data_IF_898344747244
#
_entry.id   IF_898344747244
#
_cell.length_a   1.000
_cell.length_b   1.000
_cell.length_c   1.000
_cell.angle_alpha   90.00
_cell.angle_beta   90.00
_cell.angle_gamma   90.00
#
_symmetry.space_group_name_H-M   'P 1'
#
loop_
_entity.id
_entity.type
_entity.pdbx_description
1 polymer ?
#
# COMPACT_ATOMS: atom_id res chain seq x y z
N UNK A 1 8.94 14.99 5.22
CA UNK A 1 9.44 13.52 4.51
C UNK A 1 10.46 13.22 5.84
N UNK A 2 10.35 12.80 6.63
CA UNK A 2 11.51 12.63 8.00
C UNK A 2 11.23 11.22 8.88
N UNK A 3 10.10 11.04 9.30
CA UNK A 3 10.22 9.80 9.63
C UNK A 3 9.04 8.31 9.22
N UNK A 4 7.96 8.95 8.56
CA UNK A 4 6.98 8.18 8.52
C UNK A 4 7.51 6.85 6.90
N UNK A 5 8.31 7.93 6.05
CA UNK A 5 8.71 7.09 4.98
C UNK A 5 9.83 6.33 4.92
N UNK A 6 10.77 6.67 6.14
CA UNK A 6 11.38 5.62 6.87
C UNK A 6 10.82 4.53 6.98
N UNK A 7 9.78 4.56 7.96
CA UNK A 7 8.76 3.11 8.39
C UNK A 7 8.05 2.47 7.02
N UNK A 8 7.71 3.06 6.25
CA UNK A 8 7.29 2.34 4.90
C UNK A 8 8.27 1.44 3.96
N UNK A 9 9.22 1.98 4.00
CA UNK A 9 10.56 1.29 2.66
C UNK A 9 11.07 0.76 3.87
N UNK A 10 11.05 0.30 5.65
CA UNK A 10 11.88 -0.61 6.22
C UNK A 10 11.06 -1.60 5.71
N UNK A 11 9.55 -1.32 6.28
CA UNK A 11 8.64 -2.59 5.96
C UNK A 11 8.82 -3.27 4.63
N UNK A 12 9.33 -2.67 3.60
CA UNK A 12 8.91 -3.21 2.15
C UNK A 12 10.30 -3.96 2.31
N UNK A 13 11.37 -3.30 2.52
CA UNK A 13 12.64 -4.35 2.68
C UNK A 13 13.10 -5.54 3.27
N UNK A 14 12.05 -5.40 4.79
CA UNK A 14 11.87 -6.44 5.36
C UNK A 14 10.64 -8.03 4.56
N UNK A 15 9.81 -7.09 3.93
CA UNK A 15 9.04 -8.09 2.93
C UNK A 15 9.88 -8.37 1.72
N UNK A 16 10.73 -7.52 1.13
CA UNK A 16 11.74 -8.37 -0.05
C UNK A 16 12.53 -9.64 0.87
N UNK A 17 13.41 -9.39 1.72
CA UNK A 17 14.55 -10.11 2.79
C UNK A 17 13.04 -11.96 2.92
N UNK A 18 11.54 -11.39 3.71
CA UNK A 18 11.38 -12.78 3.49
C UNK A 18 11.26 -13.47 1.99
N UNK A 19 10.70 -13.27 1.27
CA UNK A 19 10.13 -13.47 0.16
C UNK A 19 12.10 -14.22 -0.44
N UNK A 20 12.67 -13.26 -0.67
CA UNK A 20 14.02 -14.13 -0.87
C UNK A 20 15.17 -15.50 -0.20
N UNK A 21 14.19 -15.43 1.23
CA UNK A 21 13.98 -16.15 2.36
C UNK A 21 13.34 -17.57 2.16
N UNK A 22 11.95 -17.41 1.58
CA UNK A 22 11.36 -18.12 1.01
C UNK A 22 11.57 -18.79 -0.30
N UNK A 23 12.73 -18.15 -0.98
CA UNK A 23 12.97 -18.75 -2.28
C UNK A 23 14.25 -20.13 -1.86
N UNK A 24 15.27 -19.20 -1.05
CA UNK A 24 16.11 -20.30 -0.17
C UNK A 24 15.51 -21.64 0.25
N UNK A 25 14.37 -21.28 1.07
CA UNK A 25 14.30 -22.73 2.22
C UNK A 25 13.07 -23.25 0.62
N UNK A 26 13.31 -23.63 -0.60
CA UNK A 26 12.33 -24.29 -1.22
C UNK A 26 12.14 -25.31 -0.91
N UNK A 27 13.39 -26.32 -0.22
CA UNK A 27 13.34 -27.48 -0.12
C UNK A 27 12.41 -27.62 1.31
N UNK A 28 12.16 -26.84 1.93
CA UNK A 28 11.31 -26.71 3.37
C UNK A 28 9.86 -26.21 2.98
N UNK A 29 9.14 -26.94 2.33
CA UNK A 29 7.70 -26.41 2.30
C UNK A 29 7.13 -25.17 3.40
N UNK A 30 7.16 -25.94 4.12
CA UNK A 30 6.19 -24.84 5.84
C UNK A 30 7.15 -23.79 6.39
N UNK A 31 8.34 -23.63 6.19
CA UNK A 31 9.14 -22.67 6.24
C UNK A 31 8.92 -21.44 4.96
N UNK A 32 8.87 -22.16 3.49
CA UNK A 32 8.93 -20.81 2.14
C UNK A 32 7.49 -20.33 2.62
N UNK A 33 6.63 -21.07 3.33
CA UNK A 33 5.16 -20.98 3.57
C UNK A 33 4.76 -19.57 4.47
N UNK A 34 5.78 -20.20 5.41
CA UNK A 34 5.51 -18.66 6.74
C UNK A 34 6.38 -17.82 6.16
N UNK A 35 7.77 -18.33 5.65
CA UNK A 35 8.51 -16.57 4.99
C UNK A 35 7.55 -15.97 3.65
N UNK A 36 6.47 -16.80 3.23
CA UNK A 36 5.64 -15.66 2.19
C UNK A 36 4.30 -15.28 2.57
N UNK A 37 3.61 -15.58 3.82
CA UNK A 37 2.83 -15.27 4.23
C UNK A 37 3.97 -13.74 5.23
N UNK A 38 4.83 -13.79 5.76
CA UNK A 38 5.28 -12.54 6.65
C UNK A 38 5.87 -11.48 5.09
N UNK A 39 6.06 -11.76 4.05
CA UNK A 39 6.71 -11.12 2.81
C UNK A 39 5.22 -10.05 2.42
N UNK A 40 4.15 -11.41 2.25
CA UNK A 40 3.20 -10.39 1.58
C UNK A 40 2.05 -9.36 2.86
N UNK A 41 2.13 -10.13 4.04
CA UNK A 41 1.99 -9.06 5.25
C UNK A 41 2.61 -7.70 5.27
N UNK A 42 4.07 -7.92 5.49
CA UNK A 42 4.92 -6.54 5.52
C UNK A 42 4.83 -5.83 3.96
N UNK A 43 4.55 -6.24 2.98
CA UNK A 43 4.47 -5.46 1.62
C UNK A 43 3.24 -4.75 1.39
N UNK A 44 1.95 -5.84 2.55
CA UNK A 44 0.82 -4.60 2.36
C UNK A 44 0.86 -3.92 3.54
N UNK A 45 1.48 -3.52 4.59
CA UNK A 45 1.57 -2.83 5.63
C UNK A 45 2.41 -1.61 4.95
N UNK A 46 3.25 -2.20 4.07
CA UNK A 46 4.32 -0.96 3.39
C UNK A 46 3.54 -0.27 2.74
N UNK A 47 2.66 -0.78 1.62
CA UNK A 47 1.67 0.28 0.92
C UNK A 47 0.61 0.76 1.77
N UNK A 48 0.05 0.25 2.73
CA UNK A 48 -0.71 1.22 3.81
C UNK A 48 0.13 2.11 4.39
N UNK A 49 1.56 1.98 4.96
CA UNK A 49 2.56 3.17 5.45
C UNK A 49 2.74 4.39 3.94
N UNK A 50 2.68 3.55 3.03
CA UNK A 50 3.02 5.05 1.89
C UNK A 50 1.72 5.58 1.95
N UNK A 51 0.82 5.12 1.78
CA UNK A 51 -1.05 6.01 1.43
C UNK A 51 -1.18 6.41 2.32
N UNK A 52 -0.92 6.48 3.79
CA UNK A 52 -0.89 7.19 5.10
C UNK A 52 -0.47 8.13 5.67
N UNK A 53 1.30 8.38 4.66
CA UNK A 53 2.43 8.96 4.93
C UNK A 53 2.01 10.34 3.41
N UNK A 54 1.47 9.62 2.39
CA UNK A 54 1.15 10.39 1.31
C UNK A 54 -0.44 11.62 2.05
N UNK A 55 -1.20 10.79 2.62
CA UNK A 55 -2.48 11.35 2.47
C UNK A 55 -2.25 12.61 4.05
N UNK A 56 -1.59 12.00 5.17
CA UNK A 56 -1.17 12.85 5.83
C UNK A 56 -0.11 14.41 5.41
N UNK A 57 0.60 14.24 4.55
CA UNK A 57 0.89 15.10 3.86
C UNK A 57 0.12 16.13 3.00
N UNK A 58 -0.79 15.40 2.03
CA UNK A 58 -1.61 16.73 1.51
C UNK A 58 -2.78 16.96 2.19
N UNK A 59 -3.05 16.32 3.55
CA UNK A 59 -4.09 16.66 4.57
C UNK A 59 -3.01 17.98 4.75
N UNK A 60 -2.07 18.09 5.07
CA UNK A 60 -1.30 19.49 6.11
C UNK A 60 -0.59 20.72 4.81
N UNK A 61 -0.69 20.23 3.49
CA UNK A 61 0.12 20.99 2.42
C UNK A 61 -1.08 21.72 1.21
N UNK A 62 -1.76 20.45 1.17
CA UNK A 62 -2.77 20.90 -0.13
C UNK A 62 -4.28 21.58 0.65
N UNK A 63 -4.64 22.18 -0.12
CA UNK A 63 -6.29 22.97 0.26
C UNK A 63 -7.30 21.65 -0.76
N UNK A 64 -7.99 21.00 0.62
CA UNK A 64 -8.39 20.29 0.46
C UNK A 64 -9.89 20.62 0.87
N UNK A 65 -11.06 20.18 0.28
CA UNK A 65 -12.28 20.20 0.86
C UNK A 65 -12.53 19.67 1.85
N UNK A 66 -13.74 19.93 2.62
CA UNK A 66 -13.47 18.82 4.15
C UNK A 66 -13.73 17.58 3.57
N UNK A 67 -14.94 17.07 2.93
CA UNK A 67 -14.78 15.60 1.95
C UNK A 67 -13.68 14.96 1.82
N UNK A 68 -12.64 15.36 0.94
CA UNK A 68 -11.66 15.24 0.77
C UNK A 68 -10.72 14.65 1.64
N UNK A 69 -10.09 15.73 2.75
CA UNK A 69 -9.67 15.89 3.71
C UNK A 69 -10.05 14.33 4.84
N UNK A 70 -11.72 14.24 5.05
CA UNK A 70 -12.35 13.42 5.61
C UNK A 70 -12.07 12.02 4.69
N UNK A 71 -12.02 11.57 3.81
CA UNK A 71 -11.51 10.34 2.77
C UNK A 71 -9.62 10.35 3.50
N UNK A 72 -8.85 11.12 3.33
CA UNK A 72 -7.75 11.16 3.54
C UNK A 72 -7.38 11.19 4.58
N UNK A 73 -7.91 11.42 5.80
CA UNK A 73 -7.09 11.04 6.89
C UNK A 73 -8.25 10.14 7.83
N UNK A 74 -8.87 9.54 7.15
CA UNK A 74 -10.35 8.92 7.71
C UNK A 74 -11.22 9.18 9.06
N UNK A 75 -11.30 10.31 8.52
CA UNK A 75 -12.24 11.03 10.15
C UNK A 75 -13.27 11.49 9.82
N UNK A 76 -14.68 11.04 10.61
CA UNK A 76 -15.74 11.35 10.42
C UNK A 76 -15.83 12.78 10.34
N UNK A 77 -16.67 13.07 9.58
CA UNK A 77 -17.33 14.42 9.55
C UNK A 77 -18.74 14.46 10.27
N UNK A 78 -18.93 15.61 11.45
CA UNK A 78 -19.55 16.02 12.11
C UNK A 78 -20.33 17.53 12.30
N UNK A 79 -21.66 17.54 12.28
CA UNK A 79 -22.02 19.14 12.34
C UNK A 79 -21.79 19.44 14.06
N UNK A 80 -20.95 21.04 14.20
CA UNK A 80 -20.86 21.12 15.14
C UNK A 80 -21.38 22.84 15.00
N UNK A 81 -22.32 23.28 15.61
CA UNK A 81 -23.33 24.66 15.86
C UNK A 81 -23.47 24.95 14.50
N UNK A 82 -23.66 24.24 13.27
CA UNK A 82 -24.01 24.04 11.85
C UNK A 82 -22.65 24.52 11.21
N UNK A 83 -21.74 24.64 11.77
CA UNK A 83 -20.70 24.35 10.87
C UNK A 83 -20.37 22.49 10.51
N UNK A 84 -19.42 22.38 9.67
CA UNK A 84 -18.86 21.04 9.24
C UNK A 84 -17.66 20.75 9.86
N UNK A 85 -16.81 19.99 10.63
CA UNK A 85 -15.61 19.76 11.24
C UNK A 85 -15.50 17.98 10.90
N UNK A 86 -14.22 18.54 11.13
CA UNK A 86 -13.69 16.75 11.44
C UNK A 86 -13.61 16.18 13.01
N UNK A 87 -14.29 15.22 13.00
CA UNK A 87 -14.10 14.35 14.56
C UNK A 87 -12.99 13.53 14.33
N UNK A 88 -12.61 13.21 15.70
CA UNK A 88 -11.32 12.22 15.77
C UNK A 88 -12.03 10.65 15.83
N UNK A 89 -13.01 10.77 15.39
CA UNK A 89 -13.74 9.33 15.18
C UNK A 89 -13.12 8.67 14.14
N UNK A 90 -12.71 7.53 13.92
CA UNK A 90 -12.28 6.76 13.13
C UNK A 90 -12.92 6.04 11.88
N UNK A 91 -13.53 6.90 10.76
CA UNK A 91 -14.60 6.20 9.68
C UNK A 91 -13.40 5.57 8.69
N UNK A 92 -12.81 4.11 8.99
CA UNK A 92 -11.97 3.24 7.63
C UNK A 92 -12.72 3.73 6.35
N UNK A 93 -12.21 3.67 6.01
CA UNK A 93 -12.56 3.95 4.12
C UNK A 93 -11.61 2.51 3.73
N UNK A 94 -11.62 2.05 2.67
CA UNK A 94 -11.09 1.01 1.43
C UNK A 94 -10.15 1.69 1.78
N UNK A 95 -9.03 0.87 1.75
CA UNK A 95 -7.37 1.65 1.04
C UNK A 95 -7.44 1.51 -0.65
N UNK A 96 -8.17 1.08 -1.78
CA UNK A 96 -8.20 1.21 -2.79
C UNK A 96 -9.07 2.48 -3.20
N UNK A 97 -10.13 2.84 -2.45
CA UNK A 97 -10.42 4.01 -2.44
C UNK A 97 -10.13 4.78 -2.19
N UNK A 98 -8.94 5.07 -1.47
CA UNK A 98 -7.86 5.70 -0.89
C UNK A 98 -6.96 6.31 -2.04
N UNK A 99 -6.52 5.32 -2.82
CA UNK A 99 -4.69 4.97 -3.31
C UNK A 99 -6.00 5.38 -4.72
N UNK A 100 -7.05 5.34 -5.28
CA UNK A 100 -7.52 5.66 -6.47
C UNK A 100 -7.87 7.17 -6.89
N UNK A 101 -8.01 7.76 -5.56
CA UNK A 101 -8.91 9.38 -5.06
C UNK A 101 -7.13 9.84 -5.36
N UNK A 102 -6.36 9.35 -4.75
CA UNK A 102 -5.40 10.18 -4.60
C UNK A 102 -4.33 10.09 -6.13
N UNK A 103 -4.39 8.89 -6.72
CA UNK A 103 -4.27 9.14 -8.57
C UNK A 103 -4.56 10.17 -9.09
N UNK A 104 -6.00 9.77 -9.05
CA UNK A 104 -6.56 10.15 -9.92
C UNK A 104 -7.03 12.08 -9.77
N UNK A 105 -6.80 12.51 -8.41
CA UNK A 105 -7.13 13.56 -7.83
C UNK A 105 -5.50 14.78 -8.70
N UNK A 106 -4.36 13.89 -8.29
CA UNK A 106 -3.38 14.79 -8.31
C UNK A 106 -2.19 14.44 -10.14
N UNK A 107 -2.86 13.08 -10.48
CA UNK A 107 -2.37 12.85 -12.13
C UNK A 107 -3.26 13.63 -12.95
N UNK A 108 -4.57 14.23 -13.14
CA UNK A 108 -5.56 14.68 -13.58
C UNK A 108 -6.53 13.42 -14.71
N UNK A 109 -5.67 12.06 -14.33
CA UNK A 109 -6.14 10.94 -14.89
C UNK A 109 -7.19 10.59 -14.77
N UNK A 110 -8.24 9.36 -15.25
CA UNK A 110 -9.58 8.70 -15.25
C UNK A 110 -8.38 7.29 -14.81
N UNK A 111 -8.87 6.65 -13.88
CA UNK A 111 -8.24 4.94 -14.22
C UNK A 111 -9.79 4.85 -14.99
N UNK A 112 -9.18 3.62 -15.48
CA UNK A 112 -9.41 2.39 -16.83
C UNK A 112 -9.46 1.27 -16.89
N UNK A 113 -10.33 0.36 -17.35
CA UNK A 113 -10.31 -0.91 -17.59
C UNK A 113 -8.78 -1.42 -18.05
N UNK A 114 -8.14 -0.43 -18.78
CA UNK A 114 -6.44 -1.08 -19.29
C UNK A 114 -5.39 -0.68 -18.32
N UNK A 115 -5.66 0.05 -17.26
CA UNK A 115 -4.71 0.65 -16.27
C UNK A 115 -4.20 -0.52 -15.37
N UNK A 116 -3.09 -1.61 -15.79
CA UNK A 116 -2.85 -2.55 -15.71
C UNK A 116 -2.58 -2.81 -13.85
N UNK A 117 -1.85 -1.90 -13.53
CA UNK A 117 -1.82 -1.38 -12.02
C UNK A 117 -2.27 -1.59 -11.42
N UNK A 118 -3.67 -0.66 -11.37
CA UNK A 118 -5.05 -0.70 -10.75
C UNK A 118 -5.66 -2.19 -10.58
N UNK A 119 -5.55 -2.87 -11.66
CA UNK A 119 -5.74 -4.12 -11.51
C UNK A 119 -5.09 -5.00 -10.55
N UNK A 120 -3.70 -5.07 -10.66
CA UNK A 120 -2.90 -5.50 -10.02
C UNK A 120 -3.15 -5.49 -8.71
N UNK A 121 -3.23 -4.13 -8.35
CA UNK A 121 -3.31 -3.66 -7.06
C UNK A 121 -4.58 -4.47 -6.16
N UNK A 122 -5.70 -4.10 -6.76
CA UNK A 122 -6.74 -4.71 -6.36
C UNK A 122 -6.78 -6.36 -5.86
N UNK A 123 -6.25 -7.20 -7.32
CA UNK A 123 -6.11 -8.65 -7.20
C UNK A 123 -5.05 -8.95 -5.32
N UNK A 124 -4.02 -7.64 -5.50
CA UNK A 124 -3.27 -8.11 -4.19
C UNK A 124 -3.80 -7.80 -2.99
N UNK A 125 -4.49 -6.45 -3.17
CA UNK A 125 -5.47 -6.73 -1.65
C UNK A 125 -6.58 -7.82 -1.69
N UNK A 126 -7.01 -8.84 -2.41
CA UNK A 126 -8.10 -10.03 -2.96
C UNK A 126 -6.69 -11.31 -2.39
N UNK A 127 -5.84 -11.08 -2.66
CA UNK A 127 -4.70 -11.80 -2.20
C UNK A 127 -4.77 -11.58 -0.32
N UNK A 128 -4.41 -10.78 -0.02
CA UNK A 128 -3.93 -10.16 1.30
C UNK A 128 -5.19 -10.57 2.09
N UNK A 129 -6.52 -10.61 1.57
CA UNK A 129 -7.95 -11.02 2.35
C UNK A 129 -8.15 -11.59 2.37
N UNK A 130 -7.85 -12.68 1.57
CA UNK A 130 -7.93 -13.78 1.33
C UNK A 130 -6.81 -14.75 2.34
N UNK A 131 -5.76 -14.38 2.12
CA UNK A 131 -4.88 -14.95 3.68
C UNK A 131 -5.37 -14.51 4.80
N UNK A 132 -5.74 -13.38 5.30
CA UNK A 132 -6.31 -13.31 6.61
C UNK A 132 -7.65 -13.36 7.26
N UNK A 133 -8.21 -13.51 5.82
CA UNK A 133 -9.72 -14.21 6.26
C UNK A 133 -10.11 -15.06 5.47
N UNK A 134 -9.27 -16.26 6.08
CA UNK A 134 -9.74 -17.32 4.85
C UNK A 134 -10.98 -17.77 5.43
N UNK A 135 -11.74 -17.90 3.81
CA UNK A 135 -12.32 -19.21 4.27
C UNK A 135 -12.16 -20.79 4.02
N UNK A 136 -11.15 -21.19 2.91
CA UNK A 136 -10.85 -22.22 3.15
C UNK A 136 -9.40 -22.10 3.49
N UNK A 137 -9.00 -23.41 3.58
CA UNK A 137 -6.96 -22.98 3.51
C UNK A 137 -6.72 -22.50 2.00
N UNK A 138 -5.93 -21.60 2.21
CA UNK A 138 -4.98 -21.11 0.77
C UNK A 138 -3.74 -21.44 0.86
N UNK A 139 -3.09 -21.99 0.08
CA UNK A 139 -2.09 -21.48 -0.55
C UNK A 139 -1.26 -20.65 -0.94
N UNK A 140 -0.23 -20.09 -1.17
CA UNK A 140 0.43 -18.97 -2.00
C UNK A 140 1.66 -19.15 -2.42
N UNK A 141 1.57 -19.39 -3.59
CA UNK A 141 2.85 -19.88 -4.42
C UNK A 141 4.23 -18.36 -4.61
N UNK A 142 4.90 -18.51 -4.33
CA UNK A 142 6.10 -17.86 -4.49
C UNK A 142 6.00 -16.75 -5.49
N UNK A 143 5.36 -16.90 -6.81
CA UNK A 143 5.34 -16.41 -7.71
C UNK A 143 3.98 -14.85 -7.66
N UNK A 144 3.00 -15.68 -6.78
CA UNK A 144 2.12 -14.83 -6.59
C UNK A 144 2.29 -13.47 -5.54
N UNK A 145 3.05 -14.16 -4.64
CA UNK A 145 3.87 -13.25 -3.35
C UNK A 145 4.91 -12.01 -4.18
N UNK A 146 5.58 -12.72 -5.57
CA UNK A 146 6.65 -11.49 -6.34
C UNK A 146 5.78 -10.42 -6.78
N UNK A 147 4.60 -10.93 -7.87
CA UNK A 147 3.42 -10.58 -8.49
C UNK A 147 3.16 -9.38 -7.30
N UNK A 148 2.57 -9.71 -6.12
CA UNK A 148 1.68 -8.86 -5.19
C UNK A 148 3.25 -7.80 -5.08
N UNK A 149 4.11 -8.22 -4.31
CA UNK A 149 5.10 -7.00 -3.99
C UNK A 149 5.54 -5.80 -5.55
N UNK A 150 5.81 -5.99 -6.36
CA UNK A 150 5.93 -5.81 -7.77
C UNK A 150 4.52 -4.84 -7.63
N UNK A 151 3.77 -5.33 -7.76
CA UNK A 151 1.84 -4.24 -7.46
C UNK A 151 2.18 -3.63 -6.91
N UNK A 152 2.67 -3.92 -5.53
CA UNK A 152 2.66 -2.81 -4.39
C UNK A 152 3.77 -1.47 -4.77
N UNK A 153 4.68 -1.91 -5.25
CA UNK A 153 5.92 -0.86 -5.64
C UNK A 153 5.47 -0.33 -6.80
N UNK A 154 5.35 -0.80 -7.84
CA UNK A 154 4.59 -0.11 -8.80
C UNK A 154 3.46 1.28 -8.32
N UNK A 155 2.50 0.53 -7.70
CA UNK A 155 1.42 1.74 -6.85
C UNK A 155 2.11 2.18 -6.57
N UNK A 156 2.72 2.36 -5.17
CA UNK A 156 3.55 3.43 -4.67
C UNK A 156 4.17 4.29 -5.29
N UNK A 157 4.53 3.97 -6.52
CA UNK A 157 5.67 4.82 -7.48
C UNK A 157 4.87 5.58 -8.40
N UNK A 158 3.79 4.86 -8.62
CA UNK A 158 2.37 5.35 -9.54
C UNK A 158 1.59 6.91 -8.52
N UNK A 159 1.40 6.22 -6.88
CA UNK A 159 0.61 8.07 -6.84
C UNK A 159 2.30 8.99 -6.56
N UNK A 160 3.13 8.88 -6.26
CA UNK A 160 4.32 9.55 -5.61
C UNK A 160 4.76 10.16 -7.00
N UNK A 161 4.63 9.72 -8.14
CA UNK A 161 4.56 10.33 -9.38
C UNK A 161 3.45 11.44 -9.59
N UNK A 162 2.03 10.98 -9.28
CA UNK A 162 1.06 11.66 -9.46
C UNK A 162 1.40 13.06 -8.53
N UNK A 163 1.48 12.59 -7.41
CA UNK A 163 1.62 13.87 -6.42
C UNK A 163 2.80 14.59 -6.17
N UNK A 164 3.94 13.94 -6.54
CA UNK A 164 5.25 14.82 -6.11
C UNK A 164 5.82 15.14 -7.70
N UNK A 165 6.06 14.58 -8.60
CA UNK A 165 6.29 14.21 -10.06
C UNK A 165 7.36 13.16 -9.63
N UNK A 166 8.16 12.93 -9.20
CA UNK A 166 8.74 11.70 -8.86
C UNK A 166 9.00 10.54 -8.54
N UNK A 167 10.09 9.54 -8.47
CA UNK A 167 9.82 8.61 -8.32
C UNK A 167 10.02 8.17 -7.02
N UNK A 168 9.22 7.17 -6.55
CA UNK A 168 9.27 6.85 -4.98
C UNK A 168 10.71 6.04 -4.98
N UNK A 169 11.67 6.40 -4.01
CA UNK A 169 13.07 6.32 -3.72
C UNK A 169 13.25 4.68 -3.73
N UNK A 170 12.66 4.02 -3.20
CA UNK A 170 12.90 2.50 -3.50
C UNK A 170 12.58 1.76 -4.97
N UNK A 171 11.84 2.32 -5.78
CA UNK A 171 11.39 2.13 -6.62
C UNK A 171 12.68 1.19 -7.86
N UNK A 172 13.69 2.01 -7.25
CA UNK A 172 15.15 1.97 -8.41
C UNK A 172 15.87 1.00 -7.32
N UNK A 173 15.46 -0.04 -6.65
CA UNK A 173 16.36 -1.31 -5.91
C UNK A 173 14.72 -2.75 -6.57
N UNK A 174 14.10 -1.93 -7.01
CA UNK A 174 13.02 -3.48 -7.14
C UNK A 174 12.85 -4.32 -6.05
N UNK A 175 13.09 -5.77 -6.39
CA UNK A 175 12.58 -6.53 -5.41
C UNK A 175 13.91 -7.26 -4.41
N UNK A 176 14.97 -7.01 -5.02
CA UNK A 176 16.22 -7.44 -4.14
C UNK A 176 16.22 -6.77 -2.60
N UNK A 177 16.11 -7.43 -2.01
CA UNK A 177 17.09 -7.08 -0.46
C UNK A 177 17.94 -6.61 -0.26
N UNK A 178 17.96 -5.48 0.38
CA UNK A 178 19.67 -5.35 0.87
C UNK A 178 20.02 -5.70 2.61
N UNK A 179 19.25 -6.59 2.93
CA UNK A 179 19.38 -7.12 4.19
C UNK A 179 19.85 -8.41 4.05
N UNK A 180 20.45 -8.95 2.60
CA UNK A 180 21.16 -9.70 2.33
C UNK A 180 22.90 -9.95 2.07
N UNK A 181 23.80 -8.86 3.21
CA UNK A 181 25.43 -8.95 3.05
C UNK A 181 26.04 -9.80 4.05
#
# INVERSE_FOLDING_TARGET
MEQFDFFGQQLFEEAKYYLENAKLESENAAKAEAFMHASLLLGMSALEAYVNSISEELCKSFNLSIYERSLLSEKQIKINNGSLDLSSSLKMIRLIDRIEFIYCKYSHKAITNEDEWDRSIKQTIDLRNNLVHPKTKIQISYTQVETALNSILNTVNKLFNAVYKQNVPIFNYGLQSIYLE
#
